data_IF_191842088402
#
_entry.id   IF_191842088402
#
_cell.length_a   1.000
_cell.length_b   1.000
_cell.length_c   1.000
_cell.angle_alpha   90.00
_cell.angle_beta   90.00
_cell.angle_gamma   90.00
#
_symmetry.space_group_name_H-M   'P 1'
#
loop_
_entity.id
_entity.type
_entity.pdbx_description
1 polymer ?
#
# COMPACT_ATOMS: atom_id res chain seq x y z
N UNK A 1 69.27 -31.96 -14.34
CA UNK A 1 69.16 -32.83 -13.28
C UNK A 1 67.60 -33.19 -12.71
N UNK A 2 66.61 -34.31 -12.99
CA UNK A 2 65.28 -34.55 -12.33
C UNK A 2 66.18 -35.12 -10.94
N UNK A 3 65.68 -35.57 -10.07
CA UNK A 3 63.70 -35.50 -9.94
C UNK A 3 63.00 -35.25 -8.13
N UNK A 4 61.95 -35.65 -8.18
CA UNK A 4 61.29 -35.98 -7.23
C UNK A 4 59.83 -35.71 -7.35
N UNK A 5 58.85 -36.16 -7.71
CA UNK A 5 57.68 -37.18 -7.25
C UNK A 5 56.53 -36.85 -6.05
N UNK A 6 55.68 -36.82 -6.64
CA UNK A 6 54.51 -37.22 -5.74
C UNK A 6 53.63 -36.50 -5.03
N UNK A 7 52.45 -36.27 -5.04
CA UNK A 7 51.03 -36.44 -5.14
C UNK A 7 50.00 -35.50 -5.91
N UNK A 8 49.18 -36.02 -6.71
CA UNK A 8 47.94 -36.85 -6.73
C UNK A 8 47.07 -36.15 -5.60
N UNK A 9 46.33 -35.86 -6.47
CA UNK A 9 44.90 -35.46 -5.41
C UNK A 9 45.15 -33.70 -4.96
N UNK A 10 44.69 -32.89 -5.58
CA UNK A 10 43.05 -32.98 -5.64
C UNK A 10 42.77 -31.88 -7.09
N UNK A 11 42.16 -33.14 -8.07
CA UNK A 11 40.98 -32.30 -8.97
C UNK A 11 39.58 -32.77 -8.25
N UNK A 12 39.28 -31.72 -7.72
CA UNK A 12 37.73 -31.74 -7.29
C UNK A 12 37.39 -30.03 -6.40
N UNK A 13 37.26 -29.38 -7.84
CA UNK A 13 37.35 -28.35 -7.05
C UNK A 13 36.32 -26.49 -8.15
N UNK A 14 35.52 -27.53 -9.15
CA UNK A 14 35.47 -27.27 -10.07
C UNK A 14 33.53 -27.20 -9.83
N UNK A 15 32.69 -26.45 -9.26
CA UNK A 15 30.92 -26.58 -9.80
C UNK A 15 30.71 -25.97 -8.14
N UNK A 16 30.64 -24.64 -7.82
CA UNK A 16 29.72 -24.15 -6.86
C UNK A 16 29.57 -22.79 -6.88
N UNK A 17 28.69 -22.21 -8.61
CA UNK A 17 28.86 -21.68 -9.51
C UNK A 17 27.49 -21.99 -9.92
N UNK A 18 26.31 -21.40 -10.04
CA UNK A 18 25.13 -21.46 -10.56
C UNK A 18 23.97 -21.87 -9.61
N UNK A 19 23.30 -21.37 -9.19
CA UNK A 19 22.12 -21.57 -8.27
C UNK A 19 21.50 -20.60 -7.19
N UNK A 20 21.62 -19.34 -7.43
CA UNK A 20 21.55 -18.39 -6.64
C UNK A 20 19.82 -17.74 -7.90
N UNK A 21 19.22 -18.77 -8.28
CA UNK A 21 18.02 -17.70 -9.01
C UNK A 21 17.22 -17.15 -7.85
N UNK A 22 17.64 -15.66 -8.16
CA UNK A 22 16.73 -14.80 -7.92
C UNK A 22 14.94 -15.41 -8.01
N UNK A 23 14.71 -16.13 -6.55
CA UNK A 23 12.77 -15.89 -6.57
C UNK A 23 13.05 -14.81 -6.31
N UNK A 24 12.35 -13.49 -7.37
CA UNK A 24 12.02 -12.50 -7.02
C UNK A 24 10.56 -12.89 -6.32
N UNK A 25 10.07 -12.23 -5.21
CA UNK A 25 8.60 -12.38 -4.95
C UNK A 25 8.05 -12.02 -6.22
N UNK A 26 7.40 -12.65 -6.72
CA UNK A 26 6.02 -12.24 -7.47
C UNK A 26 5.62 -10.71 -6.96
N UNK A 27 5.49 -9.55 -7.25
CA UNK A 27 4.73 -8.57 -6.82
C UNK A 27 3.96 -8.85 -5.83
N UNK A 28 4.20 -8.55 -4.23
CA UNK A 28 2.92 -8.56 -4.15
C UNK A 28 1.63 -7.53 -3.93
N UNK A 29 0.73 -7.98 -5.09
CA UNK A 29 -0.55 -6.69 -5.28
C UNK A 29 -1.12 -7.43 -4.31
N UNK A 30 -2.15 -6.26 -3.61
CA UNK A 30 -3.69 -6.27 -3.32
C UNK A 30 -4.33 -7.31 -4.11
N UNK A 31 -4.85 -8.39 -4.17
CA UNK A 31 -5.81 -9.30 -4.45
C UNK A 31 -7.20 -8.69 -4.04
N UNK A 32 -7.12 -8.29 -3.12
CA UNK A 32 -8.72 -7.79 -2.53
C UNK A 32 -8.63 -7.05 -1.82
N UNK A 33 -9.77 -5.94 -1.94
CA UNK A 33 -9.93 -4.70 -0.61
C UNK A 33 -10.97 -5.51 -0.20
N UNK A 34 -11.39 -5.64 1.37
CA UNK A 34 -11.76 -6.15 2.11
C UNK A 34 -12.51 -5.68 3.23
N UNK A 35 -13.63 -5.02 3.24
CA UNK A 35 -14.59 -4.50 4.07
C UNK A 35 -14.92 -5.00 4.76
N UNK A 36 -14.91 -4.32 6.25
CA UNK A 36 -14.71 -4.81 7.30
C UNK A 36 -15.93 -3.63 8.20
N UNK A 37 -17.06 -4.44 8.92
CA UNK A 37 -17.97 -3.46 9.70
C UNK A 37 -18.85 -4.76 10.95
N UNK A 38 -17.81 -4.88 11.94
CA UNK A 38 -18.56 -5.73 13.19
C UNK A 38 -17.86 -7.43 12.45
N UNK A 39 -18.97 -8.23 12.55
CA UNK A 39 -18.91 -9.28 11.90
C UNK A 39 -18.98 -9.42 10.20
N UNK A 40 -19.65 -8.36 9.91
CA UNK A 40 -19.77 -7.57 8.28
C UNK A 40 -18.30 -7.92 7.53
N UNK A 41 -17.88 -9.00 6.84
CA UNK A 41 -16.60 -9.34 6.10
C UNK A 41 -16.95 -9.59 4.45
N UNK A 42 -16.41 -8.26 3.03
CA UNK A 42 -16.92 -8.67 2.61
C UNK A 42 -16.04 -7.93 1.27
N UNK A 43 -15.20 -9.02 0.47
CA UNK A 43 -14.18 -8.49 -0.60
C UNK A 43 -14.81 -8.28 -1.87
N UNK A 44 -13.78 -7.18 -2.55
CA UNK A 44 -13.99 -6.90 -3.50
C UNK A 44 -12.84 -6.99 -4.25
N UNK A 45 -12.34 -8.01 -5.26
CA UNK A 45 -11.15 -7.70 -6.34
C UNK A 45 -10.43 -6.19 -6.68
N UNK A 46 -9.35 -6.67 -6.52
CA UNK A 46 -8.40 -5.29 -6.86
C UNK A 46 -8.52 -5.65 -8.95
N UNK A 47 -8.97 -6.13 -9.40
CA UNK A 47 -9.31 -6.55 -10.43
C UNK A 47 -10.41 -5.95 -11.00
N UNK A 48 -11.65 -5.58 -10.12
CA UNK A 48 -12.93 -4.98 -10.61
C UNK A 48 -12.53 -3.42 -10.01
N UNK A 49 -12.09 -2.82 -9.66
CA UNK A 49 -11.71 -1.37 -9.53
C UNK A 49 -10.54 -1.15 -10.87
N UNK A 50 -9.59 -2.32 -11.20
CA UNK A 50 -9.07 -1.58 -12.72
C UNK A 50 -9.75 -2.29 -13.59
N UNK A 51 -10.63 -2.32 -13.97
CA UNK A 51 -11.89 -2.51 -14.34
C UNK A 51 -12.76 -1.54 -14.77
N UNK A 52 -13.17 -1.09 -13.42
CA UNK A 52 -13.64 0.29 -13.69
C UNK A 52 -12.80 1.70 -13.83
N UNK A 53 -11.83 1.28 -13.53
CA UNK A 53 -10.90 2.79 -13.70
C UNK A 53 -10.45 2.94 -15.56
N UNK A 54 -10.44 1.10 -16.20
CA UNK A 54 -10.08 1.07 -17.69
C UNK A 54 -11.16 1.38 -18.35
N UNK A 55 -12.31 1.00 -18.16
CA UNK A 55 -13.42 0.78 -19.05
C UNK A 55 -14.54 1.46 -18.28
N UNK A 56 -14.80 2.28 -17.26
CA UNK A 56 -15.98 2.65 -16.99
C UNK A 56 -16.96 1.45 -16.23
N UNK A 57 -16.72 0.36 -16.60
CA UNK A 57 -17.39 -1.05 -15.88
C UNK A 57 -17.18 -1.29 -14.52
N UNK A 58 -18.29 -1.57 -13.80
CA UNK A 58 -18.62 -2.08 -12.29
C UNK A 58 -18.97 -3.32 -12.91
N UNK A 59 -18.84 -4.10 -11.96
CA UNK A 59 -19.25 -5.52 -11.54
C UNK A 59 -19.09 -6.20 -10.24
N UNK A 60 -19.76 -7.43 -9.93
CA UNK A 60 -19.95 -7.62 -8.47
C UNK A 60 -20.25 -6.95 -7.76
N UNK A 61 -19.53 -7.28 -6.67
CA UNK A 61 -20.32 -6.53 -5.23
C UNK A 61 -20.05 -5.04 -5.66
N UNK A 62 -18.93 -4.39 -6.62
CA UNK A 62 -18.71 -2.84 -7.14
C UNK A 62 -19.96 -2.77 -7.51
N UNK A 63 -20.52 -2.71 -8.20
CA UNK A 63 -21.71 -2.79 -9.59
C UNK A 63 -22.72 -1.97 -8.44
N UNK A 64 -23.30 -3.69 -7.64
CA UNK A 64 -24.01 -3.38 -6.59
C UNK A 64 -23.68 -2.25 -5.36
N UNK A 65 -23.07 -1.90 -5.01
CA UNK A 65 -21.98 -0.42 -4.61
C UNK A 65 -22.61 0.75 -4.84
N UNK A 66 -22.09 0.47 -6.11
CA UNK A 66 -21.78 2.07 -7.08
C UNK A 66 -24.07 2.15 -7.25
N UNK A 67 -24.63 1.50 -7.29
CA UNK A 67 -26.04 1.22 -7.94
C UNK A 67 -26.74 1.64 -6.67
N UNK A 68 -26.27 1.13 -5.46
CA UNK A 68 -26.95 1.43 -4.64
C UNK A 68 -26.76 2.96 -3.80
N UNK A 69 -25.53 3.38 -3.76
CA UNK A 69 -25.33 4.74 -3.46
C UNK A 69 -25.34 5.65 -4.66
N UNK A 70 -26.10 5.44 -5.69
CA UNK A 70 -26.34 6.22 -6.80
C UNK A 70 -25.21 7.08 -7.65
N UNK A 71 -24.39 6.16 -8.11
CA UNK A 71 -22.70 6.53 -8.21
C UNK A 71 -22.74 5.96 -9.91
N UNK A 72 -22.28 7.04 -10.50
CA UNK A 72 -21.99 6.71 -12.09
C UNK A 72 -20.56 6.10 -11.81
N UNK A 73 -20.58 4.55 -12.48
CA UNK A 73 -19.67 4.19 -13.00
C UNK A 73 -18.22 4.63 -13.49
N UNK A 74 -18.76 5.28 -15.04
CA UNK A 74 -17.63 6.11 -15.23
C UNK A 74 -17.14 7.12 -14.60
N UNK A 75 -17.93 7.77 -13.82
CA UNK A 75 -17.11 9.10 -13.03
C UNK A 75 -16.41 8.20 -11.74
N UNK A 76 -16.58 7.25 -11.49
CA UNK A 76 -16.04 6.40 -9.63
C UNK A 76 -14.60 5.72 -10.62
N UNK A 77 -14.87 5.68 -12.10
CA UNK A 77 -13.40 4.74 -12.99
C UNK A 77 -12.86 6.35 -13.35
N UNK A 78 -12.89 6.77 -13.88
CA UNK A 78 -12.31 8.31 -13.52
C UNK A 78 -11.27 8.64 -12.84
N UNK A 79 -11.84 8.77 -11.68
CA UNK A 79 -11.56 9.13 -10.16
C UNK A 79 -10.46 8.40 -10.00
N UNK A 80 -10.73 6.56 -9.68
CA UNK A 80 -9.55 5.73 -9.71
C UNK A 80 -8.68 5.59 -10.19
N UNK A 81 -9.02 5.99 -12.00
CA UNK A 81 -7.36 6.41 -12.51
C UNK A 81 -6.91 7.60 -12.79
N UNK A 82 -7.34 8.58 -12.20
CA UNK A 82 -6.83 10.29 -11.82
C UNK A 82 -5.53 9.83 -11.29
N UNK A 83 -4.45 10.02 -11.77
CA UNK A 83 -3.00 10.04 -11.84
C UNK A 83 -2.56 11.40 -10.60
N UNK A 84 -1.85 11.67 -10.16
CA UNK A 84 -1.15 12.70 -9.51
C UNK A 84 0.64 12.64 -10.12
N UNK A 85 1.00 13.69 -9.88
CA UNK A 85 2.32 13.40 -9.86
C UNK A 85 3.15 13.81 -8.59
N UNK A 86 3.65 12.80 -7.86
CA UNK A 86 4.13 13.12 -6.96
C UNK A 86 5.45 12.43 -6.95
N UNK A 87 6.72 13.46 -6.50
CA UNK A 87 8.17 13.29 -6.43
C UNK A 87 8.61 12.48 -5.20
N UNK A 88 8.82 11.02 -5.52
CA UNK A 88 9.23 9.95 -5.08
C UNK A 88 10.44 10.05 -4.23
N UNK A 89 10.96 10.95 -4.20
CA UNK A 89 11.91 11.24 -3.24
C UNK A 89 11.55 12.22 -2.22
N UNK A 90 10.66 13.44 -2.78
CA UNK A 90 10.34 13.96 -1.24
C UNK A 90 9.44 13.27 -0.70
N UNK A 91 8.27 12.75 -1.32
CA UNK A 91 6.87 12.10 -0.90
C UNK A 91 7.98 10.68 0.19
N UNK A 92 8.60 9.94 -0.31
CA UNK A 92 9.80 9.09 0.44
C UNK A 92 10.60 9.57 1.79
N UNK A 93 11.32 10.77 1.41
CA UNK A 93 11.46 11.19 3.20
C UNK A 93 10.13 12.10 3.59
N UNK A 94 8.97 12.45 3.36
CA UNK A 94 8.18 12.83 4.33
C UNK A 94 7.65 11.50 5.04
N UNK A 95 7.55 10.06 4.19
CA UNK A 95 6.91 9.49 4.82
C UNK A 95 7.97 8.72 5.62
N UNK A 96 8.55 9.25 6.22
CA UNK A 96 10.29 9.02 7.27
C UNK A 96 9.80 9.69 8.15
N UNK A 97 9.34 10.89 7.89
CA UNK A 97 9.84 12.30 9.24
C UNK A 97 8.28 11.50 10.31
N UNK A 98 8.48 12.36 11.74
CA UNK A 98 7.35 11.92 12.57
C UNK A 98 6.36 12.43 12.43
N UNK A 99 6.64 13.16 11.49
CA UNK A 99 4.76 14.14 10.66
C UNK A 99 4.13 13.27 9.82
N UNK A 100 4.97 12.46 8.34
CA UNK A 100 4.49 11.22 7.85
C UNK A 100 3.95 10.33 8.47
N UNK A 101 4.88 9.70 9.47
CA UNK A 101 4.64 8.58 10.50
C UNK A 101 3.24 9.03 11.32
N UNK A 102 3.11 9.81 11.97
CA UNK A 102 2.04 10.17 12.30
C UNK A 102 0.28 10.26 11.40
N UNK A 103 0.97 10.58 10.09
CA UNK A 103 -0.24 10.94 9.08
C UNK A 103 -0.81 9.00 8.73
N UNK A 104 0.17 8.44 8.68
CA UNK A 104 0.23 7.19 8.17
C UNK A 104 -0.32 6.31 8.90
N UNK A 105 -0.13 6.51 10.39
CA UNK A 105 -0.69 5.84 11.59
C UNK A 105 -2.37 5.85 11.46
N UNK A 106 -2.88 7.13 11.39
CA UNK A 106 -4.03 7.92 11.68
C UNK A 106 -4.86 6.63 10.02
N UNK A 107 -4.25 7.14 8.90
CA UNK A 107 -4.73 6.00 7.69
C UNK A 107 -4.27 4.81 7.97
N UNK A 108 -3.37 3.69 9.04
CA UNK A 108 -3.57 3.07 9.14
C UNK A 108 -4.97 2.33 10.50
N UNK A 109 -5.27 3.26 11.18
CA UNK A 109 -6.90 3.29 11.63
C UNK A 109 -7.96 2.68 10.55
N UNK A 110 -8.03 2.99 9.95
CA UNK A 110 -8.55 2.77 8.37
C UNK A 110 -8.35 1.80 7.68
N UNK A 111 -6.95 1.94 7.32
CA UNK A 111 -6.00 0.48 5.99
C UNK A 111 -5.86 -0.39 7.09
N UNK A 112 -6.66 -1.73 8.26
CA UNK A 112 -6.38 -1.65 9.62
C UNK A 112 -6.20 -3.34 9.49
N UNK A 113 -4.64 -4.03 9.01
CA UNK A 113 -4.60 -4.52 8.91
C UNK A 113 -5.43 -6.29 10.34
N UNK A 114 -6.20 -7.03 10.23
CA UNK A 114 -6.84 -7.45 11.83
C UNK A 114 -5.61 -8.84 11.67
N UNK A 115 -5.25 -9.56 10.58
CA UNK A 115 -4.03 -10.40 10.89
C UNK A 115 -2.94 -10.02 11.42
N UNK A 116 -2.24 -8.81 11.72
CA UNK A 116 -1.13 -8.54 11.60
C UNK A 116 -1.67 -6.81 12.44
N UNK A 117 -1.63 -6.74 13.25
CA UNK A 117 -1.74 -5.70 13.68
C UNK A 117 -0.23 -4.59 14.00
N UNK A 118 0.00 -3.55 13.74
CA UNK A 118 0.97 -2.36 13.70
C UNK A 118 1.61 -2.89 12.08
N UNK A 119 1.52 -3.56 11.48
CA UNK A 119 1.80 -3.86 10.10
C UNK A 119 1.05 -2.98 8.88
N UNK A 120 0.42 -1.88 9.36
CA UNK A 120 -0.75 -0.86 8.59
C UNK A 120 0.16 0.37 7.86
N UNK A 121 1.56 0.62 8.56
CA UNK A 121 1.70 1.96 8.25
C UNK A 121 3.27 0.99 7.38
N UNK A 122 3.52 0.36 8.09
CA UNK A 122 4.47 -0.62 6.39
C UNK A 122 3.93 -0.19 5.22
N UNK A 123 3.09 -1.30 5.25
CA UNK A 123 2.08 -1.44 4.24
C UNK A 123 1.56 -0.16 3.56
N UNK A 124 1.21 0.90 4.22
CA UNK A 124 0.92 2.04 3.71
C UNK A 124 1.72 2.90 3.25
N UNK A 125 3.19 2.94 3.57
CA UNK A 125 4.51 3.46 2.98
C UNK A 125 4.67 2.70 2.20
N UNK A 126 4.90 1.13 1.73
CA UNK A 126 5.31 0.44 0.44
C UNK A 126 4.08 0.88 -0.45
N UNK A 127 2.97 1.08 0.06
CA UNK A 127 2.42 0.88 -1.55
C UNK A 127 2.35 2.28 -1.69
N UNK A 128 2.61 3.60 -1.41
CA UNK A 128 2.56 4.96 -1.57
C UNK A 128 4.36 4.86 -2.48
N UNK A 129 5.35 4.27 -2.13
CA UNK A 129 6.79 4.19 -2.68
C UNK A 129 6.59 3.64 -4.21
N UNK A 130 6.23 2.42 -4.23
CA UNK A 130 6.31 1.45 -4.74
C UNK A 130 5.23 1.81 -5.69
N UNK A 131 3.70 2.19 -5.71
CA UNK A 131 3.23 2.81 -6.75
C UNK A 131 3.13 3.71 -7.83
N UNK A 132 4.14 5.01 -6.78
CA UNK A 132 4.90 5.84 -7.41
C UNK A 132 5.90 5.60 -8.27
N UNK A 133 6.87 4.55 -7.91
CA UNK A 133 7.86 3.87 -8.26
C UNK A 133 7.68 3.50 -9.97
N UNK A 134 6.69 2.56 -9.64
CA UNK A 134 5.98 2.01 -10.95
C UNK A 134 5.22 2.78 -11.42
N UNK A 135 4.53 4.11 -11.27
CA UNK A 135 3.64 4.83 -11.96
C UNK A 135 4.24 5.91 -12.68
N UNK A 136 5.72 5.86 -12.37
CA UNK A 136 7.14 7.17 -13.57
C UNK A 136 6.98 8.20 -12.59
N UNK A 137 6.66 8.24 -11.27
CA UNK A 137 6.50 9.24 -10.25
C UNK A 137 5.39 9.81 -10.50
N UNK A 138 3.72 9.02 -10.77
CA UNK A 138 3.01 9.57 -10.84
C UNK A 138 2.32 8.49 -9.63
N UNK A 139 0.87 8.90 -9.03
CA UNK A 139 0.24 7.89 -8.35
C UNK A 139 -1.26 7.72 -8.72
N UNK A 140 -1.85 7.07 -9.03
CA UNK A 140 -3.46 6.97 -8.77
C UNK A 140 -3.80 5.72 -7.90
N UNK A 141 -5.39 6.11 -7.44
CA UNK A 141 -5.58 5.19 -6.67
C UNK A 141 -5.43 3.46 -6.32
N UNK A 142 -5.78 3.38 -8.34
CA UNK A 142 -5.53 1.68 -9.02
C UNK A 142 -4.12 1.21 -8.52
N UNK A 143 -3.30 2.54 -8.72
CA UNK A 143 -1.48 2.34 -8.84
C UNK A 143 -1.49 1.66 -7.39
N UNK A 144 -2.06 2.90 -5.78
CA UNK A 144 -1.65 2.63 -5.14
C UNK A 144 -2.33 1.06 -4.66
N UNK A 145 -3.59 0.54 -4.72
CA UNK A 145 -3.99 -0.54 -4.57
C UNK A 145 -3.03 -1.44 -5.02
N UNK A 146 -2.67 -1.91 -6.25
CA UNK A 146 -1.85 -2.84 -7.06
C UNK A 146 -0.58 -2.80 -6.26
N UNK A 147 -0.39 -1.41 -5.54
CA UNK A 147 1.26 -1.54 -5.18
C UNK A 147 1.30 -1.78 -3.39
N UNK A 148 0.28 -2.34 -2.99
CA UNK A 148 0.07 -2.87 -1.38
C UNK A 148 0.59 -4.00 -1.17
N UNK A 149 1.25 -4.18 -0.15
CA UNK A 149 1.94 -5.25 0.03
C UNK A 149 0.92 -6.53 0.45
N UNK A 150 0.47 -6.33 1.18
CA UNK A 150 -0.91 -7.30 1.21
C UNK A 150 -1.81 -7.78 0.15
N UNK A 151 -2.34 -9.55 0.04
CA UNK A 151 -2.63 -9.77 -0.61
C UNK A 151 -4.46 -9.35 -0.17
N UNK A 152 -4.68 -9.23 1.11
CA UNK A 152 -6.10 -8.46 1.41
C UNK A 152 -5.85 -7.09 2.28
N UNK A 153 -6.06 -6.40 1.33
CA UNK A 153 -6.08 -4.58 1.98
C UNK A 153 -7.74 -4.23 2.68
N UNK A 154 -7.71 -4.44 3.66
CA UNK A 154 -8.64 -4.75 4.97
C UNK A 154 -9.27 -3.33 5.13
N UNK A 155 -10.32 -2.59 5.21
CA UNK A 155 -10.43 -1.54 5.40
C UNK A 155 -12.10 -1.50 6.05
N UNK A 156 -11.51 -0.65 7.42
CA UNK A 156 -12.67 -0.38 8.65
C UNK A 156 -13.53 0.67 8.01
N UNK A 157 -14.53 0.01 7.74
CA UNK A 157 -15.57 0.80 7.12
C UNK A 157 -16.62 1.81 7.92
N UNK A 158 -16.64 1.95 9.16
CA UNK A 158 -17.26 2.88 10.06
C UNK A 158 -16.06 3.86 10.07
N UNK A 159 -15.25 3.29 9.94
CA UNK A 159 -13.83 4.43 10.06
C UNK A 159 -13.62 5.07 8.84
N UNK A 160 -13.63 4.81 7.39
CA UNK A 160 -13.95 5.41 6.23
C UNK A 160 -15.04 6.24 6.42
N UNK A 161 -16.13 5.85 6.63
CA UNK A 161 -17.54 6.67 6.54
C UNK A 161 -17.64 8.09 7.58
N UNK A 162 -16.78 7.65 8.42
CA UNK A 162 -16.51 9.01 9.09
C UNK A 162 -15.47 9.73 8.88
N UNK A 163 -14.46 9.70 8.22
CA UNK A 163 -13.85 10.48 7.26
C UNK A 163 -14.35 10.95 6.37
N UNK A 164 -15.06 10.31 5.31
CA UNK A 164 -15.90 10.89 4.71
C UNK A 164 -16.54 12.13 4.82
N UNK A 165 -17.25 11.56 5.86
CA UNK A 165 -18.65 12.88 6.29
C UNK A 165 -18.05 14.38 6.67
N UNK A 166 -17.13 13.91 7.45
CA UNK A 166 -16.08 14.90 7.73
C UNK A 166 -15.36 15.87 6.55
N UNK A 167 -15.55 15.63 5.46
CA UNK A 167 -14.56 15.80 4.20
C UNK A 167 -15.62 16.13 3.23
N UNK A 168 -15.93 17.45 3.36
CA UNK A 168 -16.33 17.45 1.75
C UNK A 168 -15.78 18.69 0.84
N UNK A 169 -14.55 18.26 0.67
CA UNK A 169 -13.55 18.40 0.29
C UNK A 169 -12.29 18.29 0.58
N UNK A 170 -11.23 18.12 -0.92
CA UNK A 170 -9.84 17.80 -0.49
C UNK A 170 -8.88 18.76 0.30
N UNK A 171 -9.54 20.32 0.57
CA UNK A 171 -9.03 21.14 1.46
C UNK A 171 -9.23 20.85 2.83
N UNK A 172 -10.75 19.98 3.10
CA UNK A 172 -11.24 19.95 4.15
C UNK A 172 -10.62 18.83 5.21
N UNK A 173 -10.11 17.68 3.90
CA UNK A 173 -9.19 16.67 4.12
C UNK A 173 -7.53 17.20 4.85
N UNK A 174 -7.15 18.03 4.19
CA UNK A 174 -5.79 18.22 4.24
C UNK A 174 -5.71 19.37 5.57
N UNK A 175 -7.18 20.19 5.93
CA UNK A 175 -7.48 20.76 6.97
C UNK A 175 -7.65 20.03 8.43
N UNK A 176 -8.31 19.01 8.41
CA UNK A 176 -8.75 18.04 9.48
C UNK A 176 -7.81 17.34 9.58
N UNK A 177 -6.44 16.87 9.15
CA UNK A 177 -5.17 15.86 9.42
C UNK A 177 -4.43 16.92 9.60
N UNK A 178 -4.25 18.61 9.14
CA UNK A 178 -3.41 19.44 9.80
C UNK A 178 -3.57 19.73 10.98
N UNK A 179 -4.90 20.13 11.51
CA UNK A 179 -5.59 20.98 12.61
C UNK A 179 -6.04 20.00 14.47
N UNK A 180 -5.86 18.35 13.71
CA UNK A 180 -6.26 17.48 14.30
C UNK A 180 -5.09 17.14 15.33
N UNK A 181 -4.94 17.28 16.52
CA UNK A 181 -3.76 17.00 17.05
C UNK A 181 -2.49 15.36 16.91
N UNK A 182 -1.56 16.06 16.01
CA UNK A 182 -1.09 14.63 15.84
C UNK A 182 -0.30 14.14 17.07
N UNK A 183 -0.65 13.04 17.80
CA UNK A 183 -0.36 12.28 18.73
C UNK A 183 0.58 11.17 18.23
N UNK A 184 1.90 12.34 18.77
CA UNK A 184 3.04 11.61 17.95
C UNK A 184 4.49 12.94 18.17
N UNK A 185 3.66 14.46 18.31
CA UNK A 185 4.58 15.53 17.95
C UNK A 185 4.95 16.06 19.50
N UNK A 186 4.59 15.42 20.35
CA UNK A 186 4.91 15.54 21.90
C UNK A 186 5.92 14.67 22.35
N UNK A 187 7.42 15.23 22.97
CA UNK A 187 8.02 14.56 22.73
C UNK A 187 7.94 13.36 24.31
N UNK A 188 8.58 12.23 23.96
CA UNK A 188 8.71 11.41 25.10
C UNK A 188 9.83 11.39 25.34
N UNK A 189 10.69 13.10 25.95
CA UNK A 189 11.70 13.28 26.20
C UNK A 189 11.44 13.71 27.82
N UNK A 190 10.55 14.15 28.16
CA UNK A 190 9.98 14.65 29.19
C UNK A 190 9.41 13.60 30.45
N UNK A 191 10.37 12.49 30.51
CA UNK A 191 9.66 11.66 31.64
C UNK A 191 10.69 10.52 32.11
N UNK A 192 12.57 10.79 32.21
CA UNK A 192 13.10 10.04 33.06
C UNK A 192 14.18 10.57 33.52
N UNK A 193 13.86 11.56 34.62
CA UNK A 193 14.74 11.96 35.89
C UNK A 193 13.93 11.57 37.30
#
# INVERSE_FOLDING_TARGET
MNPHRRNRRRLLGALLGVGLLCSTPAALAAENIVLVSGAFRRSIPVADMELLAKKGQAQGLLADLLRFSNQNPVEVGKLLNQSIPLPLVLVSRLLNTRIGEALLDRLANIVYPLKTPGAGVPALRSALVIGIAEGDGNLSPVSFLRAYPNREMEVNLPALLALLQKANSISDLVRFFSESPLDGLQDKDSGSR
#
